data_IF_214052738139
#
_entry.id   IF_214052738139
#
_cell.length_a   1.000
_cell.length_b   1.000
_cell.length_c   1.000
_cell.angle_alpha   90.00
_cell.angle_beta   90.00
_cell.angle_gamma   90.00
#
_symmetry.space_group_name_H-M   'P 1'
#
loop_
_entity.id
_entity.type
_entity.pdbx_description
1 polymer ?
#
# COMPACT_ATOMS: atom_id res chain seq x y z
N UNK A 1 15.52 46.50 -14.79
CA UNK A 1 15.97 45.14 -15.22
C UNK A 1 15.67 44.23 -14.37
N UNK A 2 14.78 43.36 -14.68
CA UNK A 2 13.50 42.84 -13.60
C UNK A 2 13.71 41.30 -14.21
N UNK A 3 14.83 40.40 -13.27
CA UNK A 3 15.15 38.62 -13.30
C UNK A 3 13.99 38.34 -12.46
N UNK A 4 12.81 37.67 -13.40
CA UNK A 4 12.14 36.65 -12.99
C UNK A 4 12.27 35.67 -12.10
N UNK A 5 11.87 35.56 -10.80
CA UNK A 5 12.31 33.96 -9.94
C UNK A 5 11.21 33.09 -10.77
N UNK A 6 12.41 32.04 -10.67
CA UNK A 6 11.91 30.75 -11.02
C UNK A 6 11.48 30.27 -10.32
N UNK A 7 10.13 29.49 -9.71
CA UNK A 7 9.90 28.70 -8.53
C UNK A 7 10.44 27.12 -9.03
N UNK A 8 11.24 26.70 -8.13
CA UNK A 8 11.32 25.09 -8.27
C UNK A 8 11.01 24.59 -7.18
N UNK A 9 10.03 23.96 -8.12
CA UNK A 9 8.87 22.50 -7.55
C UNK A 9 9.93 21.18 -7.59
N UNK A 10 10.36 21.76 -6.65
CA UNK A 10 11.27 20.03 -6.84
C UNK A 10 10.73 19.35 -6.02
N UNK A 11 9.76 18.11 -6.06
CA UNK A 11 8.79 17.12 -5.70
C UNK A 11 10.43 16.03 -6.06
N UNK A 12 10.61 15.73 -4.63
CA UNK A 12 11.51 14.40 -4.70
C UNK A 12 10.88 13.34 -4.41
N UNK A 13 10.16 12.50 -4.66
CA UNK A 13 9.07 11.42 -4.59
C UNK A 13 9.86 10.04 -5.05
N UNK A 14 10.51 9.24 -4.52
CA UNK A 14 10.96 8.14 -4.85
C UNK A 14 10.46 7.45 -5.75
N UNK A 15 11.17 7.05 -7.07
CA UNK A 15 10.43 6.51 -8.23
C UNK A 15 11.57 5.49 -8.58
N UNK A 16 11.18 4.32 -7.55
CA UNK A 16 11.29 3.08 -7.59
C UNK A 16 10.45 2.13 -8.62
N UNK A 17 10.24 1.46 -9.32
CA UNK A 17 9.11 0.79 -10.36
C UNK A 17 7.74 0.20 -9.79
N UNK A 18 6.96 1.49 -8.80
CA UNK A 18 5.50 1.10 -9.08
C UNK A 18 5.12 0.32 -10.05
N UNK A 19 4.65 -0.56 -9.72
CA UNK A 19 3.48 -1.31 -10.91
C UNK A 19 2.18 -0.67 -10.21
N UNK A 20 1.55 -0.23 -10.90
CA UNK A 20 -0.19 0.16 -10.12
C UNK A 20 -0.67 -1.28 -10.10
N UNK A 21 -1.38 -1.72 -9.38
CA UNK A 21 -2.08 -2.99 -9.14
C UNK A 21 -3.50 -3.00 -8.35
N UNK A 22 -4.40 -2.77 -8.96
CA UNK A 22 -6.21 -2.91 -8.53
C UNK A 22 -6.18 -3.99 -8.15
N UNK A 23 -6.60 -4.25 -6.61
CA UNK A 23 -6.67 -5.78 -6.09
C UNK A 23 -8.72 -5.21 -6.03
N UNK A 24 -9.45 -6.03 -6.55
CA UNK A 24 -10.31 -6.17 -6.03
C UNK A 24 -11.05 -7.21 -5.15
N UNK A 25 -11.78 -6.47 -4.05
CA UNK A 25 -12.37 -7.28 -3.03
C UNK A 25 -13.83 -7.55 -3.14
N UNK A 26 -14.34 -8.96 -2.76
CA UNK A 26 -15.74 -8.64 -2.65
C UNK A 26 -16.28 -7.73 -1.76
N UNK A 27 -17.48 -7.26 -1.43
CA UNK A 27 -17.49 -6.16 -0.49
C UNK A 27 -17.80 -6.62 0.68
N UNK A 28 -18.23 -7.81 1.41
CA UNK A 28 -18.50 -8.46 2.33
C UNK A 28 -16.85 -8.14 2.95
N UNK A 29 -15.43 -8.85 2.71
CA UNK A 29 -14.40 -8.95 2.55
C UNK A 29 -13.49 -7.39 2.81
N UNK A 30 -13.88 -6.60 1.63
CA UNK A 30 -13.42 -5.08 1.98
C UNK A 30 -14.26 -4.45 3.61
N UNK A 31 -15.61 -4.79 3.67
CA UNK A 31 -15.85 -4.39 4.87
C UNK A 31 -15.12 -4.65 6.12
N UNK A 32 -14.91 -6.04 6.30
CA UNK A 32 -14.26 -6.43 7.33
C UNK A 32 -12.91 -5.53 7.17
N UNK A 33 -11.96 -5.93 6.33
CA UNK A 33 -10.90 -5.36 5.98
C UNK A 33 -11.08 -3.92 6.67
N UNK A 34 -11.74 -3.14 6.00
CA UNK A 34 -11.48 -1.65 6.72
C UNK A 34 -12.15 -1.49 8.36
N UNK A 35 -13.14 -2.12 8.63
CA UNK A 35 -13.03 -2.30 10.09
C UNK A 35 -11.82 -2.92 10.66
N UNK A 36 -11.02 -3.73 10.70
CA UNK A 36 -9.84 -4.27 11.07
C UNK A 36 -8.38 -3.38 11.32
N UNK A 37 -8.55 -2.80 9.62
CA UNK A 37 -7.99 -1.89 9.64
C UNK A 37 -7.99 -0.56 10.82
N UNK A 38 -8.78 0.05 10.45
CA UNK A 38 -9.29 1.25 11.47
C UNK A 38 -9.04 1.20 12.86
N UNK A 39 -9.50 -0.45 13.40
CA UNK A 39 -9.46 -0.95 14.80
C UNK A 39 -7.83 -1.01 15.06
N UNK A 40 -7.15 -1.95 14.13
CA UNK A 40 -5.54 -1.77 14.42
C UNK A 40 -4.47 -0.28 13.89
N UNK A 41 -5.40 1.09 13.93
CA UNK A 41 -5.10 2.37 13.65
C UNK A 41 -3.76 2.36 12.49
N UNK A 42 -4.35 1.61 11.35
CA UNK A 42 -3.45 1.61 10.43
C UNK A 42 -3.37 3.22 9.96
N UNK A 43 -2.56 3.61 9.06
CA UNK A 43 -3.61 4.96 8.26
C UNK A 43 -2.88 5.07 6.95
N UNK A 44 -2.29 3.69 5.85
CA UNK A 44 -2.65 3.10 4.71
C UNK A 44 -3.19 1.82 4.33
N UNK A 45 -4.55 1.89 3.93
CA UNK A 45 -5.07 0.14 3.28
C UNK A 45 -4.01 -0.39 2.70
N UNK A 46 -3.36 0.09 2.21
CA UNK A 46 -1.85 -0.92 1.34
C UNK A 46 -0.80 -1.49 2.99
N UNK A 47 -0.40 -0.41 3.44
CA UNK A 47 0.45 -1.20 4.47
C UNK A 47 -0.34 -2.15 5.56
N UNK A 48 -1.52 -2.04 5.02
CA UNK A 48 -2.11 -3.05 6.49
C UNK A 48 -2.34 -4.36 5.39
N UNK A 49 -2.92 -3.97 4.63
CA UNK A 49 -2.62 -5.66 3.17
C UNK A 49 -1.11 -6.34 3.41
N UNK A 50 -0.34 -5.70 3.05
CA UNK A 50 1.05 -5.71 3.28
C UNK A 50 1.00 -6.46 4.74
N UNK A 51 1.01 -6.06 5.73
CA UNK A 51 1.13 -6.64 6.99
C UNK A 51 0.13 -7.98 6.81
N UNK A 52 -0.85 -7.97 6.94
CA UNK A 52 -1.41 -9.23 6.67
C UNK A 52 -0.55 -10.22 5.77
N UNK A 53 -0.37 -10.02 4.74
CA UNK A 53 0.31 -10.82 4.12
C UNK A 53 1.39 -11.35 4.63
N UNK A 54 2.15 -10.27 5.13
CA UNK A 54 3.43 -10.61 6.06
C UNK A 54 2.83 -11.85 7.38
N UNK A 55 1.58 -11.79 8.04
CA UNK A 55 1.35 -12.66 8.83
C UNK A 55 0.86 -13.64 8.48
N UNK A 56 0.25 -13.51 7.25
CA UNK A 56 0.24 -15.06 6.70
C UNK A 56 0.78 -15.77 6.39
N UNK A 57 2.32 -15.27 6.02
CA UNK A 57 3.32 -15.74 5.57
C UNK A 57 3.90 -16.60 6.67
N UNK A 58 4.19 -15.79 7.68
CA UNK A 58 4.87 -16.64 8.98
C UNK A 58 3.87 -17.27 9.87
N UNK A 59 2.66 -17.49 9.51
CA UNK A 59 1.79 -18.59 10.04
C UNK A 59 1.73 -19.80 9.41
N UNK A 60 1.10 -19.52 7.80
CA UNK A 60 1.37 -20.83 7.16
C UNK A 60 2.24 -20.97 6.63
N UNK A 61 3.89 -20.33 6.97
CA UNK A 61 5.05 -20.95 6.23
C UNK A 61 5.31 -20.52 4.82
N UNK A 62 6.33 -20.89 3.90
CA UNK A 62 6.28 -20.51 2.91
C UNK A 62 5.26 -21.38 1.98
N UNK A 63 4.27 -20.45 1.34
CA UNK A 63 3.42 -21.54 0.47
C UNK A 63 4.09 -22.02 -0.84
N UNK A 64 3.80 -23.24 -0.80
CA UNK A 64 4.24 -24.04 -1.64
C UNK A 64 4.46 -23.35 -3.39
N UNK A 65 5.43 -23.13 -3.89
CA UNK A 65 5.36 -21.90 -4.97
C UNK A 65 4.65 -23.16 -6.32
N UNK A 66 3.54 -22.56 -6.28
CA UNK A 66 2.76 -22.89 -7.52
C UNK A 66 3.17 -24.08 -8.80
N UNK A 67 2.80 -25.07 -8.93
CA UNK A 67 2.98 -25.83 -10.24
C UNK A 67 2.63 -25.25 -11.37
#
# INVERSE_FOLDING_TARGET
MTRKKRKKTGGRKSKGPRKPLTVRFPLDVFGELENEYQQEGFDDMNAYVLALVDRGRQNLGELPESA
#
